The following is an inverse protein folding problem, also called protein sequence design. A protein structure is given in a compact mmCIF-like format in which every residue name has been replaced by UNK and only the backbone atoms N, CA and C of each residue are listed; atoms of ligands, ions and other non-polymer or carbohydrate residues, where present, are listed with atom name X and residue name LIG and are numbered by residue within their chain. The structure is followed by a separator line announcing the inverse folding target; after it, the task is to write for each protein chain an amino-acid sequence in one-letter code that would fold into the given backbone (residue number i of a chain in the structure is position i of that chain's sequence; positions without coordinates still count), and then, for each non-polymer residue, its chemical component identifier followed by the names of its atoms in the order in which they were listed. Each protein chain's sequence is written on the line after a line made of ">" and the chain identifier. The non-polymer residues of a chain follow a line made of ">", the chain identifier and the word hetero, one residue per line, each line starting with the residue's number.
data_IF_537070116069
#
_entry.id   IF_537070116069
#
_cell.length_a   1.000
_cell.length_b   1.000
_cell.length_c   1.000
_cell.angle_alpha   90.00
_cell.angle_beta   90.00
_cell.angle_gamma   90.00
#
_symmetry.space_group_name_H-M   'P 1'
#
loop_
_entity.id
_entity.type
_entity.pdbx_description
1 polymer ?
#
# COMPACT_ATOMS: atom_id res chain seq x y z
N UNK A 1 -14.71 12.68 -19.27
CA UNK A 1 -15.74 12.10 -18.08
C UNK A 1 -15.53 10.77 -18.03
N UNK A 2 -15.57 10.02 -16.70
CA UNK A 2 -15.31 8.68 -17.36
C UNK A 2 -16.86 7.67 -17.34
N UNK A 3 -16.87 6.67 -18.00
CA UNK A 3 -18.36 5.95 -18.75
C UNK A 3 -18.15 4.71 -17.42
N UNK A 4 -17.71 4.73 -16.26
CA UNK A 4 -17.96 4.03 -14.87
C UNK A 4 -17.85 4.75 -13.79
N UNK A 5 -18.97 4.54 -12.90
CA UNK A 5 -18.79 4.61 -11.68
C UNK A 5 -17.34 4.07 -10.67
N UNK A 6 -17.33 5.60 -9.85
CA UNK A 6 -15.94 5.19 -8.58
C UNK A 6 -16.66 4.98 -7.72
N UNK A 7 -15.91 4.02 -6.86
CA UNK A 7 -16.67 3.96 -5.77
C UNK A 7 -16.62 5.28 -4.66
N UNK A 8 -17.48 5.54 -4.06
CA UNK A 8 -17.49 6.34 -2.64
C UNK A 8 -18.03 6.19 -1.39
N UNK A 9 -18.12 5.38 -1.00
CA UNK A 9 -18.06 4.43 -0.10
C UNK A 9 -16.50 3.37 0.67
N UNK A 10 -16.08 3.06 1.40
CA UNK A 10 -15.55 2.66 1.61
C UNK A 10 -15.75 0.59 1.54
N UNK A 11 -16.96 0.58 1.42
CA UNK A 11 -17.30 -1.11 0.80
C UNK A 11 -17.21 -1.15 -0.27
N UNK A 12 -17.83 -0.20 -1.28
CA UNK A 12 -17.63 0.07 -2.65
C UNK A 12 -16.07 -0.27 -3.14
N UNK A 13 -15.21 0.30 -2.29
CA UNK A 13 -13.93 0.71 -2.32
C UNK A 13 -12.80 -0.64 -2.55
N UNK A 14 -13.67 -1.37 -1.46
CA UNK A 14 -12.55 -2.43 -0.61
C UNK A 14 -13.66 -3.92 -1.78
N UNK A 15 -14.73 -3.56 -1.83
CA UNK A 15 -15.01 -4.39 -3.24
C UNK A 15 -14.54 -4.18 -4.60
N UNK A 16 -14.71 -2.99 -5.03
CA UNK A 16 -13.72 -2.55 -6.56
C UNK A 16 -12.33 -2.89 -6.40
N UNK A 17 -11.88 -2.66 -5.60
CA UNK A 17 -10.39 -3.19 -5.63
C UNK A 17 -10.32 -4.87 -5.55
N UNK A 18 -10.78 -5.33 -4.66
CA UNK A 18 -11.06 -7.17 -4.91
C UNK A 18 -11.16 -8.05 -6.12
N UNK A 19 -12.27 -7.11 -6.45
CA UNK A 19 -13.06 -7.55 -7.86
C UNK A 19 -11.39 -7.39 -9.03
N UNK A 20 -10.78 -6.19 -9.16
CA UNK A 20 -9.87 -5.40 -9.83
C UNK A 20 -8.63 -6.59 -9.78
N UNK A 21 -7.99 -7.03 -8.97
CA UNK A 21 -7.21 -7.93 -8.18
C UNK A 21 -7.81 -9.56 -8.63
N UNK A 22 -9.16 -9.67 -8.17
CA UNK A 22 -9.42 -10.40 -9.35
C UNK A 22 -9.32 -11.13 -10.52
N UNK A 23 -9.26 -10.10 -11.32
CA UNK A 23 -8.68 -9.81 -12.54
C UNK A 23 -7.87 -9.33 -13.13
N UNK A 24 -6.56 -9.77 -12.24
CA UNK A 24 -5.76 -9.06 -12.19
C UNK A 24 -4.84 -9.51 -13.53
N UNK A 25 -3.91 -8.47 -14.19
CA UNK A 25 -3.24 -8.75 -15.53
C UNK A 25 -2.30 -9.83 -15.13
N UNK A 26 -1.32 -10.71 -16.09
CA UNK A 26 -0.43 -11.61 -16.03
C UNK A 26 1.02 -10.74 -15.52
N UNK A 27 1.32 -11.30 -14.61
CA UNK A 27 2.87 -10.50 -14.20
C UNK A 27 3.56 -9.64 -15.22
N UNK A 28 4.00 -10.18 -16.14
CA UNK A 28 4.90 -9.32 -17.41
C UNK A 28 3.86 -8.02 -18.02
N UNK A 29 2.45 -8.58 -18.12
CA UNK A 29 1.48 -7.21 -18.60
C UNK A 29 1.86 -5.84 -17.36
N UNK A 30 1.52 -6.83 -15.90
CA UNK A 30 1.56 -5.62 -14.82
C UNK A 30 2.82 -5.15 -14.81
N UNK A 31 4.27 -6.07 -14.82
CA UNK A 31 5.53 -5.22 -15.11
C UNK A 31 5.74 -4.19 -16.21
N UNK A 32 5.21 -4.26 -17.34
CA UNK A 32 4.70 -3.55 -18.22
C UNK A 32 4.15 -2.02 -18.22
N UNK A 33 3.17 -2.47 -17.52
CA UNK A 33 2.16 -1.45 -17.08
C UNK A 33 2.65 -0.07 -15.70
N UNK A 34 3.71 -0.71 -15.18
CA UNK A 34 4.69 -0.29 -13.89
C UNK A 34 5.57 0.79 -14.95
N UNK A 35 6.37 0.01 -15.93
CA UNK A 35 7.33 0.39 -16.39
C UNK A 35 7.07 2.11 -17.47
N UNK A 36 5.29 1.63 -17.94
CA UNK A 36 5.01 2.91 -18.60
C UNK A 36 4.26 3.95 -18.07
N UNK A 37 4.07 3.71 -16.32
CA UNK A 37 3.61 4.55 -15.85
C UNK A 37 4.67 4.97 -15.01
N UNK A 38 6.16 4.24 -14.46
CA UNK A 38 7.43 5.15 -14.37
C UNK A 38 7.67 6.26 -15.45
N UNK A 39 7.31 5.95 -16.43
CA UNK A 39 8.15 6.76 -17.88
C UNK A 39 7.56 8.07 -17.36
N UNK A 40 5.88 7.89 -17.80
CA UNK A 40 5.08 9.14 -17.29
C UNK A 40 5.18 10.05 -16.06
N UNK A 41 5.26 9.54 -14.72
CA UNK A 41 6.11 10.40 -13.82
C UNK A 41 6.75 10.88 -13.94
N UNK A 42 8.30 10.24 -14.58
CA UNK A 42 9.27 10.60 -14.41
C UNK A 42 9.50 11.71 -15.72
N UNK A 43 8.99 11.85 -16.96
CA UNK A 43 9.31 12.69 -18.36
C UNK A 43 8.10 13.38 -18.02
N UNK A 44 6.97 13.44 -17.46
CA UNK A 44 5.93 14.43 -17.63
C UNK A 44 6.16 15.44 -16.15
N UNK A 45 6.57 14.55 -15.08
CA UNK A 45 7.03 15.27 -13.94
C UNK A 45 6.03 15.31 -12.86
N UNK A 46 5.34 14.65 -12.92
CA UNK A 46 4.27 14.41 -12.63
C UNK A 46 4.56 13.71 -10.61
N UNK A 47 3.85 14.50 -10.11
CA UNK A 47 4.05 14.55 -8.90
C UNK A 47 2.94 14.67 -7.21
N UNK A 48 1.94 14.04 -8.10
CA UNK A 48 0.69 13.50 -7.68
C UNK A 48 -0.23 12.78 -8.22
N UNK A 49 -1.27 12.15 -6.79
CA UNK A 49 -2.25 11.66 -7.84
C UNK A 49 -3.35 12.17 -8.73
N UNK A 50 -3.46 13.48 -8.65
CA UNK A 50 -4.30 14.35 -9.69
C UNK A 50 -3.04 14.72 -11.01
N UNK A 51 -1.92 14.43 -10.80
CA UNK A 51 -0.94 14.62 -12.27
C UNK A 51 -1.83 13.28 -12.95
N UNK A 52 -1.90 12.28 -12.08
CA UNK A 52 -1.62 11.12 -12.91
C UNK A 52 -3.14 10.82 -13.58
N UNK A 53 -3.83 10.84 -12.89
CA UNK A 53 -5.48 11.07 -13.20
C UNK A 53 -5.68 12.33 -14.28
N UNK A 54 -4.98 13.42 -14.27
CA UNK A 54 -5.08 14.01 -15.45
C UNK A 54 -4.06 13.70 -16.63
N UNK A 55 -3.47 12.61 -16.39
CA UNK A 55 -2.77 12.28 -17.57
C UNK A 55 -3.09 10.52 -18.17
N UNK A 56 -3.94 10.41 -17.25
CA UNK A 56 -4.73 8.80 -17.07
C UNK A 56 -5.11 8.62 -18.89
N UNK A 57 -5.41 9.18 -19.41
CA UNK A 57 -6.33 9.23 -21.27
C UNK A 57 -4.69 9.00 -21.85
N UNK A 58 -3.90 9.78 -21.57
CA UNK A 58 -2.35 9.13 -22.93
C UNK A 58 -1.83 8.18 -21.74
N UNK A 59 -1.69 7.81 -20.84
CA UNK A 59 -1.28 6.75 -20.36
C UNK A 59 -1.89 5.17 -20.30
N UNK A 60 -3.78 5.94 -20.93
CA UNK A 60 -4.27 4.59 -21.28
C UNK A 60 -4.06 4.39 -22.68
N UNK A 61 -3.76 5.46 -23.56
CA UNK A 61 -3.51 5.23 -24.99
C UNK A 61 -2.02 4.49 -25.17
N UNK A 62 -1.12 4.59 -24.49
CA UNK A 62 -0.11 4.25 -24.94
C UNK A 62 -0.20 2.61 -24.29
N UNK A 63 -1.08 2.55 -23.13
CA UNK A 63 -1.26 1.02 -23.11
C UNK A 63 -2.06 0.27 -24.31
N UNK A 64 -2.94 0.86 -24.94
CA UNK A 64 -3.23 0.36 -25.88
C UNK A 64 -2.29 -0.36 -27.09
N UNK A 65 -1.40 0.59 -27.40
CA UNK A 65 -0.21 0.46 -28.38
C UNK A 65 0.54 -0.91 -27.75
N UNK A 66 1.02 -0.88 -26.27
CA UNK A 66 1.88 -1.38 -25.80
C UNK A 66 1.87 -2.75 -25.62
N UNK A 67 0.48 -2.58 -24.74
CA UNK A 67 -0.37 -3.91 -24.27
C UNK A 67 -0.93 -4.48 -24.59
N UNK A 68 -2.34 -4.05 -24.54
CA UNK A 68 -3.08 -4.59 -25.54
C UNK A 68 -4.67 -3.76 -26.14
N UNK A 69 -4.24 -4.00 -27.81
CA UNK A 69 -5.25 -2.64 -28.35
C UNK A 69 -6.78 -3.25 -27.76
N UNK A 70 -7.16 -4.37 -27.33
CA UNK A 70 -8.63 -4.76 -26.57
C UNK A 70 -8.88 -3.88 -25.60
N UNK A 71 -7.86 -3.39 -24.75
CA UNK A 71 -8.01 -3.00 -23.41
C UNK A 71 -8.95 -1.60 -23.11
N UNK A 72 -9.66 -2.67 -22.32
CA UNK A 72 -10.91 -1.17 -21.78
C UNK A 72 -10.00 -0.37 -20.66
N UNK A 73 -10.76 1.22 -21.31
CA UNK A 73 -10.21 1.73 -19.99
C UNK A 73 -10.22 1.73 -18.50
N UNK A 74 -11.60 0.96 -18.42
CA UNK A 74 -11.90 0.49 -16.93
C UNK A 74 -11.08 -0.60 -16.50
N UNK A 75 -10.45 -1.81 -17.51
CA UNK A 75 -9.66 -2.39 -17.23
C UNK A 75 -8.38 -1.80 -16.98
N UNK A 76 -7.74 -0.88 -17.31
CA UNK A 76 -6.28 -0.12 -16.94
C UNK A 76 -6.45 0.67 -15.93
N UNK A 77 -7.71 1.59 -15.67
CA UNK A 77 -7.56 2.65 -14.14
C UNK A 77 -7.69 1.54 -12.94
N UNK A 78 -9.01 0.30 -13.54
CA UNK A 78 -8.73 -0.76 -12.08
C UNK A 78 -7.34 -0.91 -11.78
N UNK A 79 -6.28 -1.37 -12.95
CA UNK A 79 -5.24 -2.18 -12.61
C UNK A 79 -4.50 -0.88 -11.75
N UNK A 80 -4.36 0.18 -12.10
CA UNK A 80 -3.72 0.94 -11.44
C UNK A 80 -3.96 1.25 -10.27
N UNK A 81 -5.47 1.50 -9.90
CA UNK A 81 -6.29 1.06 -8.51
C UNK A 81 -5.59 0.30 -7.49
N UNK A 82 -5.68 -1.03 -8.32
CA UNK A 82 -4.85 -2.02 -7.30
C UNK A 82 -3.69 -2.32 -6.94
N UNK A 83 -2.76 -1.65 -8.10
CA UNK A 83 -1.22 -1.60 -7.73
C UNK A 83 -1.44 -0.45 -6.93
N UNK A 84 -1.74 1.16 -6.92
CA UNK A 84 -1.29 2.35 -5.44
C UNK A 84 -2.30 1.08 -3.96
N UNK A 85 -3.45 0.03 -4.42
CA UNK A 85 -3.76 -0.04 -2.76
C UNK A 85 -2.96 -0.67 -2.54
N UNK A 86 -2.16 -1.27 -3.39
CA UNK A 86 -1.05 -2.51 -2.65
C UNK A 86 0.56 -2.31 -2.55
N UNK A 87 0.60 -0.57 -2.96
CA UNK A 87 1.40 0.06 -2.37
C UNK A 87 1.49 0.58 -0.72
N UNK A 88 -0.22 1.08 -0.64
CA UNK A 88 -0.34 1.36 0.45
C UNK A 88 -0.28 -0.02 1.47
N UNK A 89 -0.73 -0.94 1.23
CA UNK A 89 -0.50 -1.84 1.74
C UNK A 89 0.41 -2.20 2.39
N UNK A 90 1.51 -2.43 1.48
CA UNK A 90 2.81 -3.10 1.31
C UNK A 90 3.50 -1.73 2.68
N UNK A 91 3.36 -0.83 2.62
CA UNK A 91 3.80 1.06 3.17
C UNK A 91 3.14 0.53 4.34
N UNK A 92 1.91 0.13 4.57
CA UNK A 92 1.59 0.24 6.35
C UNK A 92 2.61 -1.10 6.71
N UNK A 93 2.63 -2.16 6.48
CA UNK A 93 3.31 -3.18 6.86
C UNK A 93 4.68 -2.45 7.30
N UNK A 94 5.29 -2.02 6.34
CA UNK A 94 7.00 -1.58 6.53
C UNK A 94 6.78 -0.43 7.76
N UNK A 95 6.06 0.01 8.22
CA UNK A 95 5.37 1.14 9.66
C UNK A 95 5.18 0.66 10.62
N UNK A 96 4.79 -0.91 10.68
CA UNK A 96 4.55 -1.51 11.96
C UNK A 96 5.32 -1.75 12.73
N UNK A 97 5.39 -1.42 14.09
CA UNK A 97 6.58 -1.60 14.64
C UNK A 97 6.75 -3.14 14.80
N UNK A 98 6.12 -3.89 14.80
CA UNK A 98 6.16 -5.85 14.90
C UNK A 98 6.08 -6.10 13.78
N UNK A 99 6.15 -5.91 12.65
CA UNK A 99 5.82 -6.43 11.59
C UNK A 99 7.16 -6.47 10.85
N UNK A 100 7.15 -7.96 11.07
CA UNK A 100 8.72 -8.90 10.52
C UNK A 100 8.16 -9.16 9.06
N UNK A 101 8.43 -8.81 8.29
CA UNK A 101 8.91 -9.01 6.51
C UNK A 101 9.56 -10.09 6.52
N UNK A 102 9.59 -11.13 6.22
CA UNK A 102 10.80 -12.79 6.20
C UNK A 102 11.43 -13.08 4.47
N UNK A 103 11.85 -11.83 3.94
CA UNK A 103 12.70 -11.73 2.96
C UNK A 103 12.87 -13.78 2.24
N UNK A 104 13.10 -15.08 3.12
CA UNK A 104 13.09 -16.09 2.76
C UNK A 104 12.06 -16.82 2.61
N UNK A 105 10.79 -16.74 3.37
CA UNK A 105 9.72 -17.37 3.26
C UNK A 105 8.76 -16.58 2.35
N UNK A 106 9.00 -14.96 2.07
CA UNK A 106 8.02 -13.89 1.40
C UNK A 106 6.53 -14.27 2.33
N UNK A 107 7.14 -13.66 3.34
CA UNK A 107 6.27 -13.54 4.10
C UNK A 107 5.78 -12.40 5.01
N UNK A 108 4.74 -11.94 4.99
CA UNK A 108 4.57 -10.72 6.42
C UNK A 108 3.77 -10.97 7.76
N UNK A 109 4.63 -11.30 8.67
CA UNK A 109 3.72 -11.32 10.01
C UNK A 109 3.83 -10.39 10.93
N UNK A 110 2.69 -10.15 11.22
CA UNK A 110 2.35 -9.32 12.02
C UNK A 110 1.69 -9.49 13.09
N UNK A 111 1.77 -8.67 14.09
CA UNK A 111 1.16 -9.15 15.74
C UNK A 111 -0.14 -9.17 15.41
N UNK A 112 -1.21 -9.67 16.16
CA UNK A 112 -2.71 -9.93 16.22
C UNK A 112 -3.42 -8.51 15.86
N UNK A 113 -2.90 -7.31 16.68
CA UNK A 113 -3.91 -6.02 16.27
C UNK A 113 -2.65 -5.33 15.23
N UNK A 114 -1.79 -5.69 15.06
CA UNK A 114 -1.78 -4.76 13.41
C UNK A 114 -1.98 -5.63 12.59
N UNK A 115 -2.54 -6.80 12.44
CA UNK A 115 -3.03 -7.75 12.01
C UNK A 115 -4.43 -7.03 11.53
N UNK A 116 -5.23 -7.44 12.57
CA UNK A 116 -6.61 -6.41 12.75
C UNK A 116 -7.05 -5.36 12.20
N UNK A 117 -5.75 -4.18 12.55
CA UNK A 117 -6.27 -3.30 11.91
C UNK A 117 -5.63 -3.45 10.01
N UNK A 118 -5.09 -4.05 9.28
CA UNK A 118 -4.65 -4.57 8.53
C UNK A 118 -5.89 -4.45 7.44
N UNK A 119 -6.28 -5.56 7.98
CA UNK A 119 -7.47 -6.11 7.56
C UNK A 119 -8.88 -5.28 8.03
N UNK A 120 -8.77 -4.30 8.56
CA UNK A 120 -9.65 -3.46 8.96
C UNK A 120 -9.60 -2.30 7.41
N UNK A 121 -8.81 -2.12 7.52
CA UNK A 121 -8.16 -0.66 6.75
C UNK A 121 -7.86 -1.05 5.14
N UNK A 122 -6.95 -1.93 4.84
CA UNK A 122 -6.81 -2.60 3.56
C UNK A 122 -7.04 -3.97 2.55
N UNK A 123 -7.73 -3.55 1.73
CA UNK A 123 -8.85 -4.57 1.03
C UNK A 123 -7.82 -5.59 0.73
N UNK A 124 -6.41 -5.29 0.42
CA UNK A 124 -5.85 -7.01 -0.14
C UNK A 124 -4.90 -7.31 1.18
N UNK A 125 -4.83 -6.28 2.23
CA UNK A 125 -4.04 -7.06 3.46
C UNK A 125 -3.81 -8.60 3.70
N UNK A 126 -5.01 -9.00 3.66
CA UNK A 126 -5.21 -10.93 3.38
C UNK A 126 -4.35 -11.45 2.82
N UNK A 127 -4.79 -10.99 1.84
CA UNK A 127 -3.72 -11.14 0.40
C UNK A 127 -2.12 -11.35 0.62
N UNK A 128 -1.88 -10.09 0.74
CA UNK A 128 -0.18 -9.53 1.13
C UNK A 128 0.58 -10.42 2.40
N UNK A 129 -0.40 -10.72 3.05
CA UNK A 129 0.38 -11.22 4.00
C UNK A 129 0.24 -12.75 3.90
N UNK A 130 -0.20 -13.57 3.25
CA UNK A 130 -0.29 -14.85 2.89
C UNK A 130 0.98 -15.10 1.56
N UNK A 131 1.11 -13.93 0.97
CA UNK A 131 1.39 -14.01 -0.55
C UNK A 131 2.40 -12.88 -1.17
N UNK A 132 3.16 -11.95 -0.12
CA UNK A 132 4.01 -10.90 -0.55
C UNK A 132 4.33 -11.31 -1.91
N UNK A 133 3.69 -10.26 -3.02
CA UNK A 133 4.41 -10.33 -4.79
C UNK A 133 6.02 -9.66 -4.50
N UNK A 134 6.11 -10.34 -5.38
CA UNK A 134 7.69 -9.92 -5.86
C UNK A 134 8.19 -7.98 -5.95
N UNK A 135 6.77 -7.12 -6.56
CA UNK A 135 6.59 -6.57 -6.97
C UNK A 135 6.77 -4.62 -5.99
N UNK A 136 6.79 -5.07 -4.70
CA UNK A 136 7.11 -4.28 -3.85
C UNK A 136 8.33 -3.32 -3.99
N UNK A 137 9.46 -3.86 -4.50
CA UNK A 137 10.34 -2.27 -4.81
C UNK A 137 9.90 -1.75 -5.92
N UNK A 138 9.03 -2.54 -6.57
CA UNK A 138 8.66 -1.55 -8.46
C UNK A 138 7.69 -0.94 -8.00
N UNK A 139 6.82 -1.31 -7.51
CA UNK A 139 5.76 -0.09 -6.61
C UNK A 139 6.15 1.18 -5.65
N UNK A 140 7.21 0.81 -5.01
CA UNK A 140 8.05 1.79 -3.97
C UNK A 140 8.72 2.91 -5.59
N UNK A 141 9.32 2.54 -5.87
CA UNK A 141 9.81 3.48 -7.07
C UNK A 141 8.83 3.98 -7.55
N UNK A 142 7.93 3.56 -8.24
CA UNK A 142 6.80 4.07 -8.56
C UNK A 142 5.93 4.90 -7.92
N UNK A 143 5.48 4.88 -6.70
CA UNK A 143 4.62 5.50 -6.19
C UNK A 143 5.11 6.43 -4.68
N UNK A 144 6.05 5.70 -4.35
CA UNK A 144 6.45 7.04 -3.21
C UNK A 144 7.00 8.59 -3.43
N UNK A 145 7.54 8.51 -4.97
CA UNK A 145 7.54 9.87 -5.02
C UNK A 145 6.56 10.94 -5.42
N UNK A 146 5.16 10.28 -5.22
CA UNK A 146 3.89 10.71 -5.80
C UNK A 146 3.77 10.96 -4.44
N UNK A 147 2.53 12.41 -4.20
CA UNK A 147 1.34 12.67 -3.45
C UNK A 147 0.59 11.90 -3.78
N UNK A 148 0.51 11.18 -3.53
CA UNK A 148 -0.72 10.36 -3.27
C UNK A 148 -2.37 10.47 -2.65
N UNK A 149 -3.32 10.58 -3.00
CA UNK A 149 -4.34 11.23 -1.78
C UNK A 149 -4.47 9.95 -0.65
N UNK A 150 -4.61 10.58 0.54
CA UNK A 150 -4.65 9.75 1.61
C UNK A 150 -5.82 8.66 1.98
N UNK A 151 -5.92 7.73 1.67
CA UNK A 151 -6.33 6.38 2.15
C UNK A 151 -8.01 6.73 2.85
N UNK A 152 -9.09 6.39 2.32
CA UNK A 152 -10.16 6.39 3.25
C UNK A 152 -10.08 5.81 4.28
N UNK A 153 -9.82 6.53 5.58
CA UNK A 153 -9.75 5.71 6.98
C UNK A 153 -8.18 5.14 7.51
N UNK A 154 -7.12 5.68 6.61
CA UNK A 154 -5.60 5.62 6.78
C UNK A 154 -5.48 6.40 7.78
N UNK A 155 -6.15 7.97 8.05
CA UNK A 155 -5.84 8.86 9.16
C UNK A 155 -6.12 8.36 10.72
N UNK A 156 -7.16 7.75 10.24
CA UNK A 156 -7.93 6.50 11.59
C UNK A 156 -6.62 5.46 12.12
N UNK A 157 -6.24 4.66 11.29
CA UNK A 157 -5.32 3.55 11.37
C UNK A 157 -4.00 4.60 11.84
N UNK A 158 -3.65 5.58 10.80
CA UNK A 158 -2.22 5.94 11.63
C UNK A 158 -2.44 6.61 12.74
N UNK A 159 -3.60 7.39 13.37
CA UNK A 159 -3.64 7.61 14.88
C UNK A 159 -3.37 6.33 15.58
N UNK A 160 -4.72 5.62 15.61
CA UNK A 160 -4.77 4.36 16.59
C UNK A 160 -3.46 3.62 16.52
N UNK A 161 -2.60 3.39 15.50
CA UNK A 161 -1.20 3.09 15.60
C UNK A 161 -0.06 3.65 16.26
N UNK A 162 -0.41 4.95 16.23
CA UNK A 162 0.64 6.05 16.98
C UNK A 162 0.44 6.36 18.46
N UNK A 163 -1.31 6.07 18.91
CA UNK A 163 -1.09 5.59 20.25
C UNK A 163 -0.50 4.42 20.87
N UNK A 164 -0.79 3.37 19.67
CA UNK A 164 -0.02 2.37 20.22
C UNK A 164 1.49 2.03 20.71
N UNK A 165 2.12 2.92 19.54
CA UNK A 165 3.52 3.39 19.97
C UNK A 165 3.80 3.87 20.73
N UNK A 166 2.76 4.92 21.52
CA UNK A 166 3.29 5.75 22.24
C UNK A 166 3.05 5.17 23.83
N UNK A 167 2.11 4.37 23.73
CA UNK A 167 1.52 3.20 24.47
C UNK A 167 2.99 2.49 25.34
N UNK A 168 3.46 1.44 23.83
CA UNK A 168 4.79 0.83 24.21
C UNK A 168 5.51 1.70 24.71
N UNK A 169 6.52 2.64 24.24
CA UNK A 169 7.71 3.67 24.50
C UNK A 169 6.78 3.62 26.01
N UNK A 170 6.29 4.21 26.37
CA UNK A 170 5.80 4.23 28.19
C UNK A 170 6.05 3.25 29.05
N UNK A 171 5.57 1.92 28.22
CA UNK A 171 6.07 0.72 29.07
C UNK A 171 7.23 0.17 28.57
N UNK A 172 8.38 0.59 28.11
CA UNK A 172 9.44 0.36 28.03
C UNK A 172 10.34 1.19 28.78
N UNK A 173 9.52 2.81 28.71
CA UNK A 173 10.52 3.60 29.28
C UNK A 173 10.32 2.97 31.16
N UNK A 174 9.59 3.10 31.29
CA UNK A 174 8.82 2.52 32.81
C UNK A 174 9.39 1.13 33.49
N UNK A 175 9.75 0.50 32.01
CA UNK A 175 10.43 -0.78 32.99
C UNK A 175 12.11 -0.51 32.80
N UNK A 176 12.54 0.23 32.04
CA UNK A 176 13.73 0.27 32.77
C UNK A 176 14.25 1.32 33.77
N UNK A 177 13.21 1.91 34.11
CA UNK A 177 13.42 2.91 35.64
C UNK A 177 13.54 2.10 36.52
N UNK A 178 12.72 0.75 36.58
CA UNK A 178 12.24 -0.21 37.26
C UNK A 178 13.83 -0.93 37.12
N UNK A 179 14.49 -1.35 36.51
CA UNK A 179 15.54 -1.77 36.22
C UNK A 179 16.96 -1.33 36.71
N UNK A 180 16.82 0.05 36.37
CA UNK A 180 17.91 0.89 36.88
C UNK A 180 17.56 1.02 38.40
N UNK A 181 16.63 1.36 38.99
CA UNK A 181 16.36 1.15 40.39
C UNK A 181 17.15 0.24 41.23
N UNK A 182 16.28 -1.54 40.50
CA UNK A 182 16.88 -2.60 41.34
C UNK A 182 18.36 -2.75 41.14
N UNK A 183 19.15 -2.27 40.06
CA UNK A 183 20.47 -2.22 39.99
C UNK A 183 21.12 -0.66 41.00
N UNK A 184 20.54 0.05 41.13
CA UNK A 184 20.91 0.58 42.52
C UNK A 184 21.39 0.14 43.53
N UNK A 185 19.70 -0.25 43.48
CA UNK A 185 19.68 -1.42 45.56
C UNK A 185 20.31 -2.66 45.30
N UNK A 186 20.97 -2.92 44.59
CA UNK A 186 22.01 -4.17 44.22
C UNK A 186 23.30 -3.78 44.46
N UNK A 187 23.73 -2.47 44.53
CA UNK A 187 25.21 -1.86 44.33
C UNK A 187 25.52 -1.17 45.58
N UNK A 188 24.81 -1.13 46.25
CA UNK A 188 24.74 -0.86 47.97
C UNK A 188 24.25 -1.69 49.04
#
# INVERSE_FOLDING_TARGET
>A
MWDFALPHTKDEHFQFIREGFSNKWRTATEEKFCTNLLHFIQSEGMKSDADVDMAFEKIYHTCLAEIDPNLTFKECYVTFMVLKDGYWTFKFFLECVNGVFDIHAKTVYLDEDDGEEAFEFWPLAHHYCNNPKPLWETWKIIFEPLRLYSYLGEDLARARRNSRKLDQLLRDYQAEERRMAARRKRGN
#
